data_IF_926028600567
#
_entry.id   IF_926028600567
#
_cell.length_a   1.000
_cell.length_b   1.000
_cell.length_c   1.000
_cell.angle_alpha   90.00
_cell.angle_beta   90.00
_cell.angle_gamma   90.00
#
_symmetry.space_group_name_H-M   'P 1'
#
loop_
_entity.id
_entity.type
_entity.pdbx_description
1 polymer ?
#
# COMPACT_ATOMS: atom_id res chain seq x y z
N UNK A 1 -20.44 -10.11 -13.43
CA UNK A 1 -19.13 -10.28 -13.76
C UNK A 1 -18.24 -10.72 -12.38
N UNK A 2 -17.27 -10.98 -12.27
CA UNK A 2 -16.51 -11.46 -10.87
C UNK A 2 -15.29 -10.15 -11.04
N UNK A 3 -15.13 -10.02 -10.07
CA UNK A 3 -13.69 -8.92 -9.61
C UNK A 3 -12.35 -8.95 -10.49
N UNK A 4 -12.16 -9.64 -10.23
CA UNK A 4 -10.87 -10.28 -10.79
C UNK A 4 -11.21 -10.44 -12.26
N UNK A 5 -12.41 -10.45 -12.96
CA UNK A 5 -12.59 -10.07 -14.62
C UNK A 5 -12.18 -8.58 -14.91
N UNK A 6 -11.99 -7.80 -13.92
CA UNK A 6 -12.21 -6.22 -14.87
C UNK A 6 -11.18 -5.55 -13.91
N UNK A 7 -10.56 -5.77 -12.89
CA UNK A 7 -9.59 -5.43 -12.01
C UNK A 7 -8.30 -6.49 -11.43
N UNK A 8 -6.98 -6.25 -11.94
CA UNK A 8 -5.92 -7.14 -11.23
C UNK A 8 -6.19 -6.99 -9.46
N UNK A 9 -6.29 -7.96 -8.71
CA UNK A 9 -6.17 -8.00 -7.27
C UNK A 9 -4.95 -8.14 -6.74
N UNK A 10 -4.28 -6.83 -6.07
CA UNK A 10 -2.17 -7.11 -6.03
C UNK A 10 -2.32 -7.22 -4.44
N UNK A 11 -1.78 -8.03 -3.88
CA UNK A 11 -1.07 -7.96 -2.32
C UNK A 11 -0.27 -7.07 -2.10
N UNK A 12 -0.34 -6.43 -0.54
CA UNK A 12 0.78 -6.15 -0.31
C UNK A 12 1.79 -6.72 0.80
N UNK A 13 2.79 -6.19 1.22
CA UNK A 13 4.09 -6.91 1.91
C UNK A 13 4.28 -5.57 2.84
N UNK A 14 5.42 -5.72 4.11
CA UNK A 14 5.55 -5.71 4.84
C UNK A 14 7.16 -5.90 4.55
N UNK A 15 8.11 -5.20 4.75
CA UNK A 15 9.62 -4.96 4.43
C UNK A 15 9.64 -5.48 6.30
N UNK A 16 10.99 -6.06 6.29
CA UNK A 16 11.19 -6.51 7.45
C UNK A 16 11.47 -4.86 8.49
N UNK A 17 10.42 -5.11 9.31
CA UNK A 17 10.79 -4.12 10.39
C UNK A 17 11.94 -3.94 10.62
N UNK A 18 12.83 -4.85 11.34
CA UNK A 18 14.32 -4.90 12.12
C UNK A 18 15.09 -4.39 11.29
N UNK A 19 15.10 -4.03 9.82
CA UNK A 19 16.19 -3.98 9.23
C UNK A 19 16.25 -2.17 8.85
N UNK A 20 16.68 -1.06 9.54
CA UNK A 20 16.40 0.18 9.28
C UNK A 20 16.92 0.64 7.86
N UNK A 21 17.26 0.02 6.77
CA UNK A 21 17.46 0.61 5.66
C UNK A 21 16.14 0.84 4.88
N UNK A 22 15.76 -0.50 5.29
CA UNK A 22 14.05 -0.38 4.55
C UNK A 22 13.17 0.77 4.74
N UNK A 23 13.35 1.41 5.55
CA UNK A 23 12.81 2.58 6.05
C UNK A 23 13.23 3.95 5.46
N UNK A 24 11.98 4.88 5.43
CA UNK A 24 12.04 6.55 5.03
C UNK A 24 12.70 6.61 4.18
N UNK A 25 12.53 5.53 2.92
CA UNK A 25 13.15 6.16 1.26
C UNK A 25 11.73 6.95 0.75
N UNK A 26 10.86 7.49 0.88
CA UNK A 26 10.01 8.61 0.13
C UNK A 26 9.35 7.65 -0.55
N UNK A 27 9.08 6.47 -0.84
CA UNK A 27 8.07 5.39 -1.27
C UNK A 27 7.18 5.52 -0.31
N UNK A 28 5.32 5.91 -0.73
CA UNK A 28 4.43 5.86 0.32
C UNK A 28 4.13 4.54 0.44
N UNK A 29 3.95 3.86 1.86
CA UNK A 29 3.36 2.72 2.25
C UNK A 29 2.54 2.49 3.13
N UNK A 30 1.31 2.70 2.78
CA UNK A 30 -0.16 2.39 4.17
C UNK A 30 -0.62 1.25 4.47
N UNK A 31 -0.92 1.43 5.88
CA UNK A 31 -1.47 0.19 6.37
C UNK A 31 -3.04 0.40 6.69
N UNK A 32 -3.78 -0.59 6.89
CA UNK A 32 -4.96 -0.69 6.94
C UNK A 32 -5.77 0.48 8.04
N UNK A 33 -4.92 1.03 8.54
CA UNK A 33 -5.41 1.92 9.80
C UNK A 33 -5.39 3.45 9.66
N UNK A 34 -4.40 3.42 8.13
CA UNK A 34 -4.18 4.75 7.36
C UNK A 34 -5.82 4.75 6.26
N UNK A 35 -6.33 3.61 5.88
CA UNK A 35 -7.01 4.13 4.72
C UNK A 35 -8.51 4.39 5.20
N UNK A 36 -8.64 5.69 5.77
CA UNK A 36 -9.93 6.09 6.50
C UNK A 36 -10.78 7.09 5.75
N UNK A 37 -9.90 7.68 4.50
CA UNK A 37 -10.76 8.67 3.18
C UNK A 37 -10.91 8.37 1.93
N UNK A 38 -11.46 8.96 1.18
CA UNK A 38 -11.66 8.83 0.19
C UNK A 38 -10.26 8.82 -0.86
N UNK A 39 -9.70 9.87 -0.90
CA UNK A 39 -8.25 9.88 -1.58
C UNK A 39 -7.23 10.54 -0.01
N UNK A 40 -6.36 9.53 -0.85
CA UNK A 40 -5.22 9.35 0.23
C UNK A 40 -3.62 9.69 -0.45
N UNK A 41 -3.31 10.22 -0.01
CA UNK A 41 -2.43 11.40 -0.97
C UNK A 41 -0.49 10.78 -0.29
N UNK A 42 -0.70 10.85 1.41
CA UNK A 42 0.33 10.66 2.22
C UNK A 42 0.43 9.29 3.05
N UNK A 43 1.23 8.73 3.54
CA UNK A 43 1.40 7.60 4.91
C UNK A 43 1.97 8.12 5.47
N UNK A 44 2.02 7.88 6.44
CA UNK A 44 2.10 8.18 7.91
C UNK A 44 3.76 7.66 7.77
N UNK A 45 4.23 6.12 6.83
CA UNK A 45 5.65 5.96 6.71
C UNK A 45 5.96 5.57 5.30
N UNK A 46 7.00 5.28 5.21
CA UNK A 46 7.72 5.66 3.86
C UNK A 46 8.80 4.31 3.55
N UNK A 47 8.59 3.70 2.56
CA UNK A 47 9.74 2.20 2.61
C UNK A 47 10.94 2.69 1.64
N UNK A 48 11.99 2.64 1.87
CA UNK A 48 13.34 2.30 1.02
C UNK A 48 12.81 1.70 -0.90
N UNK A 49 13.43 1.94 -1.49
CA UNK A 49 13.93 0.90 -3.16
C UNK A 49 14.21 -0.46 -2.41
N UNK A 50 15.05 -0.35 -1.30
CA UNK A 50 15.25 -1.95 -0.93
C UNK A 50 14.14 -2.36 -0.11
N UNK A 51 13.79 -1.58 0.49
CA UNK A 51 12.45 -2.11 1.31
C UNK A 51 11.72 -2.61 0.39
N UNK A 52 11.29 -2.21 -0.74
CA UNK A 52 10.32 -2.37 -1.45
C UNK A 52 10.63 -3.76 -2.56
N UNK A 53 12.08 -3.83 -2.82
CA UNK A 53 12.55 -4.71 -3.44
C UNK A 53 12.77 -6.46 -2.45
N UNK A 54 12.91 -6.34 -0.93
CA UNK A 54 13.22 -7.21 -0.27
C UNK A 54 11.98 -7.48 0.43
N UNK A 55 10.70 -7.31 -0.41
CA UNK A 55 8.91 -7.26 0.39
C UNK A 55 8.42 -7.78 -0.93
N UNK A 56 7.13 -8.06 -0.45
CA UNK A 56 5.87 -8.20 -1.04
C UNK A 56 5.16 -7.30 -1.46
N UNK A 57 5.55 -5.90 -0.98
CA UNK A 57 5.46 -4.79 -1.52
C UNK A 57 5.53 -4.90 -2.94
N UNK A 58 4.07 -4.16 -3.42
CA UNK A 58 4.09 -3.63 -4.87
C UNK A 58 3.89 -1.97 -5.35
N UNK A 59 4.76 -1.68 -5.69
CA UNK A 59 4.37 -0.37 -6.74
C UNK A 59 2.95 -0.35 -7.23
N UNK A 60 1.87 1.03 -6.93
CA UNK A 60 1.18 0.76 -7.63
C UNK A 60 0.78 2.16 -8.17
N UNK A 61 0.04 2.39 -9.62
CA UNK A 61 -0.08 3.97 -9.68
C UNK A 61 -0.95 4.32 -9.17
N UNK A 62 -0.78 5.87 -9.89
CA UNK A 62 -1.64 6.88 -9.32
C UNK A 62 -3.23 6.22 -9.39
N UNK A 63 -3.99 6.79 -9.02
CA UNK A 63 -5.78 6.17 -9.07
C UNK A 63 -5.94 4.91 -8.18
N UNK A 64 -5.02 4.24 -7.88
CA UNK A 64 -5.34 2.22 -7.24
C UNK A 64 -6.01 2.28 -6.13
N UNK A 65 -6.87 1.51 -6.35
CA UNK A 65 -8.03 1.44 -5.37
C UNK A 65 -7.17 0.38 -4.04
N UNK A 66 -7.23 1.25 -2.68
CA UNK A 66 -6.38 0.45 -1.69
C UNK A 66 -8.05 -0.48 -0.55
N UNK A 67 -7.92 -1.59 -0.78
CA UNK A 67 -9.02 -2.12 -0.04
C UNK A 67 -8.21 -2.49 1.38
N UNK A 68 -8.77 -3.01 1.95
CA UNK A 68 -8.93 -3.26 3.42
C UNK A 68 -9.10 -4.89 3.82
N UNK A 69 -8.43 -5.48 3.83
CA UNK A 69 -8.85 -7.33 4.11
C UNK A 69 -8.62 -7.61 5.68
N UNK A 70 -8.43 -7.08 6.28
CA UNK A 70 -8.07 -7.28 7.88
C UNK A 70 -7.85 -6.04 8.61
N UNK A 71 -8.33 -5.92 9.78
CA UNK A 71 -7.76 -4.83 10.92
C UNK A 71 -9.20 -3.95 10.52
N UNK A 72 -9.06 -3.23 9.71
CA UNK A 72 -10.43 -2.28 9.64
C UNK A 72 -11.05 -2.72 8.14
N UNK A 73 -11.57 -3.86 7.72
CA UNK A 73 -12.04 -4.51 7.25
C UNK A 73 -13.00 -4.01 6.09
N UNK A 74 -13.21 -3.64 4.96
CA UNK A 74 -13.86 -3.15 3.89
C UNK A 74 -13.22 -1.19 4.10
N UNK A 75 -12.84 -1.03 4.58
CA UNK A 75 -12.00 0.31 4.42
C UNK A 75 -11.86 0.37 2.64
N UNK A 76 -12.18 1.51 2.02
CA UNK A 76 -11.72 1.80 0.71
C UNK A 76 -10.68 3.13 0.68
N UNK A 77 -9.96 3.26 0.02
CA UNK A 77 -9.61 4.43 -0.78
C UNK A 77 -9.10 4.73 -1.92
N UNK A 78 -8.40 6.13 -2.78
CA UNK A 78 -7.80 6.13 -3.78
C UNK A 78 -6.71 6.41 -3.70
N UNK A 79 -5.66 5.93 -3.97
CA UNK A 79 -4.38 6.57 -4.18
C UNK A 79 -3.74 7.69 -4.85
N UNK A 80 -3.21 8.66 -4.51
CA UNK A 80 -3.20 10.04 -5.45
C UNK A 80 -1.80 9.89 -5.77
N UNK A 81 -0.93 9.00 -5.61
CA UNK A 81 0.70 9.23 -6.11
C UNK A 81 1.28 7.39 -6.12
N UNK A 82 2.38 7.58 -6.51
CA UNK A 82 2.75 6.26 -6.25
C UNK A 82 3.47 6.30 -5.32
#
# INVERSE_FOLDING_TARGET
>A
KRLGEVVEIIGGGTPDTSVPGYWNGGIQWFTPTEITAKYLSKSARTISRSGLESSSAKMLPAGAILVTTRATIGNVGIALAE
#
